data_IF_880786392949
#
_entry.id   IF_880786392949
#
_cell.length_a   1.000
_cell.length_b   1.000
_cell.length_c   1.000
_cell.angle_alpha   90.00
_cell.angle_beta   90.00
_cell.angle_gamma   90.00
#
_symmetry.space_group_name_H-M   'P 1'
#
loop_
_entity.id
_entity.type
_entity.pdbx_description
1 polymer ?
#
# COMPACT_ATOMS: atom_id res chain seq x y z
N UNK A 1 -11.20 -11.62 -1.24
CA UNK A 1 -9.75 -12.04 -0.93
C UNK A 1 -9.83 -12.84 -2.21
N UNK A 2 -10.49 -12.46 -3.24
CA UNK A 2 -10.51 -13.02 -4.55
C UNK A 2 -9.35 -11.98 -5.66
N UNK A 3 -9.14 -10.78 -5.62
CA UNK A 3 -8.96 -9.88 -6.64
C UNK A 3 -7.36 -9.45 -6.70
N UNK A 4 -6.77 -9.49 -5.36
CA UNK A 4 -5.27 -9.53 -5.08
C UNK A 4 -4.32 -10.38 -5.42
N UNK A 5 -4.62 -11.24 -5.48
CA UNK A 5 -4.13 -12.92 -5.58
C UNK A 5 -4.08 -13.34 -7.13
N UNK A 6 -4.77 -12.46 -7.91
CA UNK A 6 -4.40 -12.83 -9.71
C UNK A 6 -3.47 -11.78 -10.61
N UNK A 7 -2.78 -10.75 -9.51
CA UNK A 7 -2.27 -9.85 -10.58
C UNK A 7 -1.03 -10.15 -9.90
N UNK A 8 -0.25 -10.28 -11.49
CA UNK A 8 1.35 -10.31 -11.52
C UNK A 8 1.84 -9.53 -11.23
N UNK A 9 3.38 -9.66 -10.98
CA UNK A 9 3.80 -8.13 -11.02
C UNK A 9 4.72 -8.22 -12.69
N UNK A 10 4.44 -6.70 -13.09
CA UNK A 10 5.05 -6.28 -13.75
C UNK A 10 6.48 -5.75 -14.08
N UNK A 11 7.16 -7.07 -14.75
CA UNK A 11 8.57 -6.53 -14.57
C UNK A 11 9.12 -5.20 -15.46
N UNK A 12 8.25 -4.08 -16.09
CA UNK A 12 8.47 -2.88 -16.89
C UNK A 12 8.66 -2.33 -15.80
N UNK A 13 7.85 -2.59 -15.04
CA UNK A 13 7.33 -1.18 -13.54
C UNK A 13 8.70 -1.90 -12.46
N UNK A 14 9.32 -2.57 -12.59
CA UNK A 14 10.09 -3.42 -11.33
C UNK A 14 9.21 -3.48 -10.23
N UNK A 15 8.61 -4.14 -10.09
CA UNK A 15 7.43 -4.57 -9.21
C UNK A 15 8.02 -5.87 -8.52
N UNK A 16 8.30 -5.90 -7.19
CA UNK A 16 8.15 -7.05 -6.50
C UNK A 16 7.38 -7.14 -5.03
N UNK A 17 5.91 -8.08 -5.18
CA UNK A 17 5.24 -7.65 -4.01
C UNK A 17 5.67 -8.36 -2.85
N UNK A 18 5.82 -7.64 -1.85
CA UNK A 18 6.03 -8.11 -0.09
C UNK A 18 5.29 -8.95 0.27
N UNK A 19 5.84 -10.25 0.49
CA UNK A 19 4.88 -11.66 0.85
C UNK A 19 5.13 -11.67 2.08
N UNK A 20 5.84 -11.51 2.96
CA UNK A 20 6.57 -11.47 4.50
C UNK A 20 5.90 -11.04 5.35
N UNK A 21 4.65 -11.90 6.11
CA UNK A 21 3.78 -11.07 7.14
C UNK A 21 4.34 -10.26 8.49
N UNK A 22 5.13 -11.22 8.41
CA UNK A 22 6.37 -10.87 10.53
C UNK A 22 6.92 -9.92 10.33
N UNK A 23 7.81 -9.86 8.98
CA UNK A 23 8.36 -8.43 9.13
C UNK A 23 7.27 -7.20 8.72
N UNK A 24 6.35 -7.77 7.67
CA UNK A 24 5.45 -6.08 7.51
C UNK A 24 5.17 -5.96 8.84
N UNK A 25 4.65 -6.79 10.15
CA UNK A 25 3.67 -6.05 11.15
C UNK A 25 5.41 -5.14 12.04
N UNK A 26 6.64 -5.61 11.72
CA UNK A 26 8.28 -4.94 12.45
C UNK A 26 8.13 -3.74 11.91
N UNK A 27 8.43 -3.66 10.46
CA UNK A 27 8.13 -2.41 9.94
C UNK A 27 6.87 -1.20 10.03
N UNK A 28 5.77 -1.58 9.96
CA UNK A 28 4.93 -0.84 10.48
C UNK A 28 4.67 -0.38 12.06
N UNK A 29 5.19 -1.28 12.40
CA UNK A 29 5.44 -0.92 14.37
C UNK A 29 6.25 0.09 14.30
N UNK A 30 7.72 -0.39 13.97
CA UNK A 30 8.72 0.90 13.60
C UNK A 30 8.35 2.48 13.02
N UNK A 31 7.70 2.43 12.03
CA UNK A 31 7.13 3.71 11.47
C UNK A 31 5.91 4.43 12.70
N UNK A 32 4.86 3.47 13.49
CA UNK A 32 3.97 4.35 14.05
C UNK A 32 4.41 4.49 15.85
N UNK A 33 6.08 4.67 15.84
CA UNK A 33 6.64 4.61 16.79
C UNK A 33 7.16 6.28 17.00
N UNK A 34 6.74 6.65 15.73
CA UNK A 34 7.33 8.58 15.21
C UNK A 34 5.54 9.11 15.55
N UNK A 35 4.65 8.18 15.85
CA UNK A 35 3.23 8.86 15.87
C UNK A 35 2.73 9.68 14.58
N UNK A 36 2.58 9.12 13.53
CA UNK A 36 2.77 9.79 11.94
C UNK A 36 1.32 10.66 12.28
N UNK A 37 1.21 11.74 11.87
CA UNK A 37 -0.29 12.37 11.33
C UNK A 37 -0.50 11.95 9.50
N UNK A 38 0.49 11.96 9.11
CA UNK A 38 0.17 11.80 8.10
C UNK A 38 1.26 10.59 7.38
N UNK A 39 1.17 9.01 6.10
CA UNK A 39 1.83 8.86 5.38
C UNK A 39 1.56 8.78 4.10
N UNK A 40 2.59 8.79 3.79
CA UNK A 40 3.05 8.77 2.64
C UNK A 40 3.79 7.48 1.81
N UNK A 41 2.69 7.30 1.33
CA UNK A 41 3.38 5.10 0.73
C UNK A 41 3.66 5.01 -0.86
N UNK A 42 4.83 5.17 -1.12
CA UNK A 42 5.49 5.06 -2.37
C UNK A 42 5.40 3.40 -3.30
N UNK A 43 4.78 3.45 -4.22
CA UNK A 43 4.54 1.90 -4.55
C UNK A 43 3.88 0.94 -3.51
N UNK A 44 2.68 1.41 -2.99
CA UNK A 44 1.86 0.65 -2.25
C UNK A 44 1.72 -0.91 -2.92
N UNK A 45 1.67 -1.35 -4.39
CA UNK A 45 1.42 -2.35 -4.60
C UNK A 45 -0.08 -2.92 -4.55
N UNK A 46 0.62 -4.19 -3.92
CA UNK A 46 -0.66 -4.99 -3.34
C UNK A 46 -1.36 -4.08 -2.05
N UNK A 47 -1.14 -3.19 -1.45
CA UNK A 47 -1.55 -2.54 -0.29
C UNK A 47 -0.23 -3.65 0.98
N UNK A 48 0.42 -4.63 1.21
CA UNK A 48 1.12 -5.43 1.96
C UNK A 48 1.11 -4.13 3.51
N UNK A 49 1.53 -3.17 3.10
CA UNK A 49 1.68 -2.38 4.43
C UNK A 49 0.38 -0.85 4.36
N UNK A 50 -0.13 -0.74 3.11
CA UNK A 50 -1.20 0.05 3.20
C UNK A 50 -2.40 0.05 4.20
N UNK A 51 -2.78 -1.36 4.46
CA UNK A 51 -4.12 -2.11 4.87
C UNK A 51 -3.32 -1.54 6.09
N UNK A 52 -2.35 -1.73 6.87
CA UNK A 52 -2.22 -1.11 8.42
C UNK A 52 -2.09 0.10 9.01
N UNK A 53 -1.42 0.85 7.84
CA UNK A 53 -1.63 2.51 8.21
C UNK A 53 -3.05 2.80 7.90
N UNK A 54 -3.36 2.26 6.72
CA UNK A 54 -4.65 2.59 6.49
C UNK A 54 -5.91 3.08 7.76
N UNK A 55 -5.79 1.35 8.75
CA UNK A 55 -6.76 1.43 10.43
C UNK A 55 -5.91 2.07 11.26
N UNK A 56 -4.89 2.93 11.18
CA UNK A 56 -4.31 3.47 12.07
C UNK A 56 -4.20 5.09 11.95
N UNK A 57 -4.09 5.37 11.29
CA UNK A 57 -3.72 6.51 10.65
C UNK A 57 -5.26 7.58 10.16
N UNK A 58 -5.20 8.93 10.54
CA UNK A 58 -6.01 9.97 9.94
C UNK A 58 -5.98 10.28 8.57
N UNK A 59 -4.82 10.31 8.22
CA UNK A 59 -4.71 10.54 6.57
C UNK A 59 -3.59 9.84 6.36
N UNK A 60 -3.68 9.00 5.00
CA UNK A 60 -2.75 8.06 4.25
C UNK A 60 -2.95 8.83 2.48
N UNK A 61 -1.76 8.50 1.55
CA UNK A 61 -1.37 9.36 0.53
C UNK A 61 -0.51 8.17 -0.44
N UNK A 62 -1.33 7.36 -1.62
CA UNK A 62 -0.58 6.75 -1.95
C UNK A 62 -0.34 6.91 -3.37
N UNK A 63 1.51 6.82 -3.43
CA UNK A 63 1.42 6.76 -5.07
C UNK A 63 1.87 5.59 -5.74
N UNK A 64 0.57 5.00 -6.98
CA UNK A 64 1.29 3.77 -7.68
C UNK A 64 1.23 4.21 -8.85
N UNK A 65 2.34 3.75 -9.97
CA UNK A 65 2.22 3.55 -11.29
C UNK A 65 1.64 2.80 -12.00
N UNK A 66 1.30 1.81 -11.31
CA UNK A 66 0.24 0.81 -12.24
C UNK A 66 -1.07 1.00 -11.80
N UNK A 67 -1.75 1.60 -13.42
CA UNK A 67 -2.56 2.09 -12.81
C UNK A 67 -3.90 0.70 -12.59
N UNK A 68 -3.84 -0.31 -12.93
CA UNK A 68 -4.81 -1.57 -12.92
C UNK A 68 -4.54 -1.86 -10.97
N UNK A 69 -3.17 -1.55 -10.30
CA UNK A 69 -2.98 -1.38 -8.88
C UNK A 69 -3.58 -0.46 -8.37
N UNK A 70 -3.31 0.69 -8.82
CA UNK A 70 -4.36 1.74 -8.20
C UNK A 70 -5.94 2.20 -8.53
N UNK A 71 -6.21 1.81 -9.49
CA UNK A 71 -7.87 1.22 -9.13
C UNK A 71 -8.11 0.50 -7.97
N UNK A 72 -7.40 -0.50 -8.51
CA UNK A 72 -7.76 -1.56 -6.93
C UNK A 72 -7.45 -0.78 -5.75
N UNK A 73 -6.42 0.21 -5.25
CA UNK A 73 -6.02 0.37 -4.04
C UNK A 73 -7.23 1.70 -3.93
N UNK A 74 -7.67 2.34 -5.20
CA UNK A 74 -9.08 3.22 -5.19
C UNK A 74 -10.24 2.24 -4.29
N UNK A 75 -10.62 1.29 -4.72
CA UNK A 75 -11.85 0.83 -4.55
C UNK A 75 -11.74 0.13 -2.95
N UNK A 76 -10.65 -0.66 -2.58
CA UNK A 76 -9.91 -0.37 -1.54
C UNK A 76 -9.67 0.12 0.12
N UNK A 77 -9.52 1.20 -1.02
CA UNK A 77 -9.04 2.31 0.56
C UNK A 77 -9.43 3.49 0.26
N UNK A 78 -10.91 3.42 -0.20
CA UNK A 78 -11.53 5.13 -0.42
C UNK A 78 -11.14 6.34 0.42
N UNK A 79 -10.45 6.74 1.59
CA UNK A 79 -10.47 7.37 2.34
C UNK A 79 -8.82 7.94 2.09
N UNK A 80 -8.28 6.83 0.99
CA UNK A 80 -6.64 7.52 1.17
C UNK A 80 -6.47 8.43 -0.12
N UNK A 81 -6.40 9.23 -0.18
CA UNK A 81 -5.69 10.14 -1.42
C UNK A 81 -4.94 8.85 -2.11
N UNK A 82 -5.06 9.17 -3.67
CA UNK A 82 -4.61 7.91 -4.81
C UNK A 82 -3.83 9.26 -5.65
N UNK A 83 -2.68 9.03 -6.05
CA UNK A 83 -1.79 9.49 -7.41
C UNK A 83 -0.93 7.84 -7.89
N UNK A 84 -1.67 8.31 -9.72
CA UNK A 84 -1.33 7.30 -9.98
C UNK A 84 -0.07 8.37 -11.33
N UNK A 85 1.16 8.08 -11.21
CA UNK A 85 2.23 8.22 -11.69
C UNK A 85 3.44 7.83 -12.33
#
# INVERSE_FOLDING_TARGET
MGLQSRLKPKRSLGQNFFNNEELAKKIVEAVFKSNPKHITEIGPGKGAFTKAFYETTAVITLVEKDLTLSRLLTNTFPKATIHNT
#
